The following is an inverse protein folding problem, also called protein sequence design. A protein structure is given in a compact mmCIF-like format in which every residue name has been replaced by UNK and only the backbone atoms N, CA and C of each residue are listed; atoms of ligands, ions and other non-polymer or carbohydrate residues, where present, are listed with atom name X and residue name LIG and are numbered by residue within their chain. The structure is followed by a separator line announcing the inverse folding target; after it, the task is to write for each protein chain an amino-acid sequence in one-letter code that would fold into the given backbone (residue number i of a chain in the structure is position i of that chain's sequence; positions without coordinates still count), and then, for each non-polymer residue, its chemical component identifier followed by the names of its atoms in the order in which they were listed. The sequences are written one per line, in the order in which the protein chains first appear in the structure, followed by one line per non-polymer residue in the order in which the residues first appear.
data_IF_855965769654
#
_entry.id   IF_855965769654
#
_cell.length_a   1.000
_cell.length_b   1.000
_cell.length_c   1.000
_cell.angle_alpha   90.00
_cell.angle_beta   90.00
_cell.angle_gamma   90.00
#
_symmetry.space_group_name_H-M   'P 1'
#
loop_
_entity.id
_entity.type
_entity.pdbx_description
1 polymer ?
#
# COMPACT_ATOMS: atom_id res chain seq x y z
N UNK A 1 -73.10 38.01 -49.76
CA UNK A 1 -71.45 37.89 -49.74
C UNK A 1 -71.00 37.62 -48.17
N UNK A 2 -70.49 37.17 -48.10
CA UNK A 2 -69.84 36.48 -46.81
C UNK A 2 -70.94 35.19 -45.77
N UNK A 3 -70.60 34.21 -45.68
CA UNK A 3 -71.31 33.13 -44.79
C UNK A 3 -70.73 33.32 -43.73
N UNK A 4 -71.57 32.24 -42.63
CA UNK A 4 -71.27 32.48 -41.17
C UNK A 4 -69.94 31.24 -40.97
N UNK A 5 -69.66 31.89 -39.94
CA UNK A 5 -68.33 30.96 -39.60
C UNK A 5 -69.28 30.14 -38.29
N UNK A 6 -69.82 28.81 -38.44
CA UNK A 6 -69.79 27.58 -37.81
C UNK A 6 -68.74 27.26 -36.60
N UNK A 7 -68.92 27.62 -35.65
CA UNK A 7 -68.28 27.23 -34.16
C UNK A 7 -68.22 25.92 -34.19
N UNK A 8 -67.57 25.07 -34.59
CA UNK A 8 -67.70 23.71 -34.38
C UNK A 8 -66.91 22.99 -32.75
N UNK A 9 -67.63 22.80 -32.16
CA UNK A 9 -66.86 22.33 -30.11
C UNK A 9 -66.03 20.99 -30.81
N UNK A 10 -66.25 20.20 -31.52
CA UNK A 10 -65.85 18.64 -31.62
C UNK A 10 -64.06 18.82 -32.34
N UNK A 11 -63.67 19.53 -33.34
CA UNK A 11 -62.97 19.51 -33.39
C UNK A 11 -61.90 19.73 -32.46
N UNK A 12 -62.02 20.77 -31.55
CA UNK A 12 -60.66 20.80 -30.02
C UNK A 12 -60.42 19.71 -29.35
N UNK A 13 -62.01 19.14 -29.21
CA UNK A 13 -61.56 18.00 -28.27
C UNK A 13 -61.16 16.73 -28.93
N UNK A 14 -60.94 16.68 -30.48
CA UNK A 14 -60.34 15.79 -30.76
C UNK A 14 -59.28 15.77 -30.82
N UNK A 15 -58.69 17.11 -31.15
CA UNK A 15 -57.54 17.25 -31.28
C UNK A 15 -56.72 17.42 -30.25
N UNK A 16 -57.54 17.25 -28.71
CA UNK A 16 -56.75 17.39 -27.47
C UNK A 16 -56.44 15.88 -27.23
N UNK A 17 -57.35 15.27 -27.58
CA UNK A 17 -57.46 13.46 -27.33
C UNK A 17 -56.20 12.92 -28.01
N UNK A 18 -56.01 13.63 -29.31
CA UNK A 18 -54.85 12.56 -30.24
C UNK A 18 -53.33 13.23 -29.74
N UNK A 19 -53.23 14.67 -28.90
CA UNK A 19 -52.33 14.60 -28.33
C UNK A 19 -51.83 14.05 -27.35
N UNK A 20 -53.02 13.78 -26.31
CA UNK A 20 -52.60 13.21 -25.67
C UNK A 20 -52.67 11.30 -25.21
N UNK A 21 -52.38 11.02 -26.36
CA UNK A 21 -52.28 9.25 -26.94
C UNK A 21 -51.25 9.29 -27.52
N UNK A 22 -50.17 10.07 -27.97
CA UNK A 22 -49.10 9.87 -28.44
C UNK A 22 -48.15 10.44 -27.47
N UNK A 23 -47.92 10.61 -26.06
CA UNK A 23 -47.25 10.78 -24.83
C UNK A 23 -46.74 9.29 -24.33
N UNK A 24 -47.30 8.41 -24.42
CA UNK A 24 -47.46 7.03 -24.42
C UNK A 24 -46.43 5.87 -24.44
N UNK A 25 -45.58 6.22 -25.67
CA UNK A 25 -44.92 5.61 -26.02
C UNK A 25 -43.52 5.91 -25.08
N UNK A 26 -43.50 5.65 -23.87
CA UNK A 26 -42.59 5.80 -23.06
C UNK A 26 -42.01 4.37 -23.51
N UNK A 27 -40.80 4.34 -23.95
CA UNK A 27 -39.35 3.66 -24.41
C UNK A 27 -39.40 2.87 -22.60
N UNK A 28 -39.39 1.64 -22.87
CA UNK A 28 -39.32 0.62 -22.63
C UNK A 28 -37.51 0.87 -22.69
N UNK A 29 -36.55 1.78 -22.05
CA UNK A 29 -35.60 1.68 -22.39
C UNK A 29 -35.17 0.16 -21.38
N UNK A 30 -35.02 -1.46 -22.13
CA UNK A 30 -34.28 -2.07 -21.31
C UNK A 30 -32.88 -2.15 -21.00
N UNK A 31 -32.91 -1.51 -19.30
CA UNK A 31 -31.64 -1.21 -19.43
C UNK A 31 -30.92 -2.58 -18.86
N UNK A 32 -30.43 -2.68 -20.21
CA UNK A 32 -29.20 -3.70 -20.39
C UNK A 32 -28.19 -3.80 -19.39
N UNK A 33 -28.43 -4.67 -18.23
CA UNK A 33 -27.80 -4.41 -17.27
C UNK A 33 -26.65 -5.41 -17.42
N UNK A 34 -25.17 -4.23 -17.33
CA UNK A 34 -24.03 -5.46 -17.69
C UNK A 34 -23.74 -6.70 -16.61
N UNK A 35 -23.15 -7.72 -17.42
CA UNK A 35 -23.11 -8.78 -16.57
C UNK A 35 -20.98 -8.42 -16.31
N UNK A 36 -21.35 -8.56 -14.99
CA UNK A 36 -19.59 -8.51 -14.75
C UNK A 36 -19.41 -10.02 -13.88
N UNK A 37 -18.51 -10.27 -14.41
CA UNK A 37 -17.93 -11.58 -13.88
C UNK A 37 -16.93 -11.38 -12.89
N UNK A 38 -17.33 -12.51 -11.61
CA UNK A 38 -16.21 -11.93 -10.19
C UNK A 38 -16.20 -13.76 -9.76
N UNK A 39 -15.00 -13.72 -9.31
CA UNK A 39 -14.73 -14.68 -8.23
C UNK A 39 -14.29 -14.52 -7.10
N UNK A 40 -14.71 -15.53 -5.80
CA UNK A 40 -14.05 -15.41 -4.61
C UNK A 40 -12.67 -15.42 -4.70
N UNK A 41 -11.97 -14.68 -3.64
CA UNK A 41 -10.61 -14.07 -3.56
C UNK A 41 -10.61 -13.43 -2.56
N UNK A 42 -10.73 -13.19 -1.36
CA UNK A 42 -9.74 -12.63 -0.21
C UNK A 42 -8.72 -11.70 -0.26
N UNK A 43 -8.61 -10.87 -0.15
CA UNK A 43 -9.10 -9.41 0.64
C UNK A 43 -9.86 -8.87 -0.77
N UNK A 44 -10.11 -9.44 -2.07
CA UNK A 44 -10.54 -8.59 -3.29
C UNK A 44 -12.21 -9.11 -3.28
N UNK A 45 -12.50 -10.29 -2.86
CA UNK A 45 -14.12 -10.69 -2.75
C UNK A 45 -14.60 -11.34 -2.40
N UNK A 46 -15.34 -11.08 -1.63
CA UNK A 46 -15.81 -11.21 -0.67
C UNK A 46 -17.52 -11.56 -0.76
N UNK A 47 -18.07 -12.43 -0.41
CA UNK A 47 -19.51 -12.63 -0.30
C UNK A 47 -19.94 -12.23 1.58
N UNK A 48 -20.74 -11.03 1.47
CA UNK A 48 -21.77 -10.96 2.92
C UNK A 48 -22.78 -11.66 3.00
N UNK A 49 -23.03 -11.97 2.33
CA UNK A 49 -24.77 -12.66 1.89
C UNK A 49 -25.67 -11.99 1.16
N UNK A 50 -26.65 -12.90 0.57
CA UNK A 50 -27.66 -11.98 -0.15
C UNK A 50 -27.53 -11.68 -1.12
N UNK A 51 -26.37 -12.06 -1.90
CA UNK A 51 -26.35 -11.62 -3.27
C UNK A 51 -25.18 -10.31 -3.35
N UNK A 52 -24.64 -9.97 -2.13
CA UNK A 52 -23.79 -8.76 -1.52
C UNK A 52 -22.51 -9.06 -1.99
N UNK A 53 -21.77 -8.37 -2.46
CA UNK A 53 -20.01 -8.46 -2.45
C UNK A 53 -19.18 -7.48 -1.99
N UNK A 54 -18.54 -7.42 -1.31
CA UNK A 54 -17.55 -6.33 -0.66
C UNK A 54 -15.92 -6.87 -0.98
N UNK A 55 -15.19 -5.98 -0.82
CA UNK A 55 -13.74 -6.04 -1.17
C UNK A 55 -13.03 -5.38 -2.04
N UNK A 56 -12.11 -4.77 -2.06
CA UNK A 56 -11.03 -4.21 -2.93
C UNK A 56 -11.53 -4.29 -4.36
N UNK A 57 -11.72 -5.70 -5.17
CA UNK A 57 -12.12 -5.38 -6.51
C UNK A 57 -13.83 -5.02 -6.58
N UNK A 58 -14.00 -5.70 -5.53
CA UNK A 58 -16.09 -5.57 -5.79
C UNK A 58 -16.19 -3.77 -6.04
N UNK A 59 -15.90 -3.03 -4.53
CA UNK A 59 -15.35 -1.66 -3.88
C UNK A 59 -15.07 -0.75 -4.85
N UNK A 60 -13.93 -0.91 -5.41
CA UNK A 60 -13.74 -0.39 -6.80
C UNK A 60 -14.25 -0.74 -7.88
N UNK A 61 -15.23 -1.48 -8.73
CA UNK A 61 -16.29 -1.25 -9.59
C UNK A 61 -17.52 -0.90 -9.11
N UNK A 62 -18.14 -1.13 -7.92
CA UNK A 62 -19.13 0.13 -7.94
C UNK A 62 -18.98 1.37 -7.78
N UNK A 63 -17.77 1.78 -7.57
CA UNK A 63 -17.50 2.99 -7.63
C UNK A 63 -17.35 3.38 -9.21
N UNK A 64 -16.76 2.53 -10.29
CA UNK A 64 -16.62 2.83 -11.51
C UNK A 64 -18.34 3.18 -12.08
N UNK A 65 -18.78 2.13 -11.62
CA UNK A 65 -20.25 1.83 -11.72
C UNK A 65 -21.39 2.77 -11.61
N UNK A 66 -20.85 3.75 -10.58
CA UNK A 66 -21.91 4.77 -10.14
C UNK A 66 -21.37 5.92 -11.04
N UNK A 67 -19.96 6.29 -10.94
CA UNK A 67 -19.56 7.06 -11.47
C UNK A 67 -19.54 7.50 -12.97
N UNK A 68 -19.96 5.73 -14.17
CA UNK A 68 -20.61 5.86 -15.32
C UNK A 68 -22.42 5.23 -15.34
N UNK A 69 -22.85 6.05 -14.37
CA UNK A 69 -24.27 5.36 -14.10
C UNK A 69 -25.17 4.40 -14.68
N UNK A 70 -24.03 3.32 -14.30
CA UNK A 70 -24.33 2.14 -15.40
C UNK A 70 -24.95 0.92 -14.61
N UNK A 71 -25.79 0.14 -14.61
CA UNK A 71 -26.42 -1.12 -14.16
C UNK A 71 -25.97 -2.22 -14.33
N UNK A 72 -25.62 -3.25 -13.82
CA UNK A 72 -24.77 -3.77 -13.77
C UNK A 72 -26.12 -5.38 -12.77
N UNK A 73 -25.09 -6.37 -13.21
CA UNK A 73 -25.48 -7.49 -12.31
C UNK A 73 -24.05 -8.64 -12.54
N UNK A 74 -23.80 -8.91 -11.05
CA UNK A 74 -22.62 -10.06 -10.81
C UNK A 74 -23.21 -11.51 -10.94
N UNK A 75 -22.47 -11.67 -12.02
CA UNK A 75 -22.46 -13.51 -12.33
C UNK A 75 -21.09 -13.84 -11.36
N UNK A 76 -21.00 -14.70 -10.77
CA UNK A 76 -20.35 -15.34 -10.19
C UNK A 76 -19.58 -16.78 -11.12
N UNK A 77 -18.11 -17.17 -11.21
CA UNK A 77 -17.74 -17.97 -11.54
C UNK A 77 -16.67 -19.06 -10.60
N UNK A 78 -16.08 -19.84 -10.89
CA UNK A 78 -15.21 -20.75 -10.10
C UNK A 78 -13.96 -20.79 -10.13
N UNK A 79 -13.66 -20.55 -11.31
CA UNK A 79 -12.20 -19.74 -12.19
C UNK A 79 -12.12 -18.48 -12.82
N UNK A 80 -10.31 -18.57 -12.40
CA UNK A 80 -9.96 -17.36 -13.43
C UNK A 80 -9.97 -17.64 -15.14
N UNK A 81 -10.23 -19.14 -15.59
CA UNK A 81 -10.29 -19.49 -16.73
C UNK A 81 -11.49 -19.07 -17.20
N UNK A 82 -12.72 -19.35 -16.23
CA UNK A 82 -13.78 -19.58 -16.93
C UNK A 82 -14.38 -17.86 -16.62
N UNK A 83 -14.03 -16.87 -16.36
CA UNK A 83 -13.65 -15.41 -16.51
C UNK A 83 -13.55 -15.46 -17.81
N UNK A 84 -11.89 -15.82 -18.09
CA UNK A 84 -11.76 -14.75 -19.35
C UNK A 84 -12.61 -16.06 -20.73
N UNK A 85 -12.80 -17.13 -20.24
CA UNK A 85 -13.78 -17.65 -21.50
C UNK A 85 -14.84 -17.36 -21.31
N UNK A 86 -15.73 -16.68 -20.57
CA UNK A 86 -16.92 -16.45 -20.66
C UNK A 86 -16.55 -14.84 -20.86
N UNK A 87 -15.90 -14.04 -21.08
CA UNK A 87 -15.56 -12.70 -21.49
C UNK A 87 -15.02 -12.75 -22.88
N UNK A 88 -14.57 -14.14 -23.08
CA UNK A 88 -14.18 -14.43 -25.00
C UNK A 88 -15.49 -14.74 -25.64
N UNK A 89 -16.28 -15.26 -24.53
CA UNK A 89 -17.20 -15.86 -25.89
C UNK A 89 -18.53 -14.92 -25.98
N UNK A 90 -18.41 -13.76 -25.01
CA UNK A 90 -19.44 -12.47 -24.88
C UNK A 90 -20.67 -12.89 -24.06
N UNK A 91 -20.52 -14.10 -23.19
CA UNK A 91 -21.59 -14.57 -21.84
C UNK A 91 -21.15 -13.27 -21.21
N UNK A 92 -19.70 -12.93 -20.40
CA UNK A 92 -20.50 -11.44 -19.57
C UNK A 92 -19.28 -9.97 -20.68
N UNK A 93 -19.79 -9.21 -20.01
CA UNK A 93 -19.51 -7.86 -20.59
C UNK A 93 -17.77 -7.48 -20.09
N UNK A 94 -18.08 -7.81 -18.78
CA UNK A 94 -16.56 -7.64 -17.86
C UNK A 94 -16.42 -8.73 -17.13
N UNK A 95 -14.70 -8.74 -16.80
CA UNK A 95 -14.79 -9.58 -15.38
C UNK A 95 -13.77 -8.91 -14.45
N UNK A 96 -14.11 -8.56 -13.35
CA UNK A 96 -13.61 -7.56 -12.16
C UNK A 96 -13.02 -8.94 -11.17
N UNK A 97 -11.55 -9.43 -10.81
CA UNK A 97 -11.11 -10.16 -10.21
C UNK A 97 -9.98 -9.60 -9.44
N UNK A 98 -9.49 -10.43 -8.83
CA UNK A 98 -7.58 -10.31 -8.92
C UNK A 98 -7.28 -11.30 -9.58
N UNK A 99 -7.32 -10.80 -11.43
CA UNK A 99 -6.86 -11.35 -12.61
C UNK A 99 -5.63 -11.29 -12.63
N UNK A 100 -4.41 -11.96 -12.85
CA UNK A 100 -3.15 -11.68 -13.20
C UNK A 100 -2.95 -11.12 -14.92
N UNK A 101 -2.33 -10.19 -14.92
CA UNK A 101 -2.43 -9.85 -16.62
C UNK A 101 -0.98 -10.86 -16.81
N UNK A 102 -1.04 -11.78 -18.21
CA UNK A 102 -0.07 -12.08 -18.78
C UNK A 102 -0.10 -12.23 -20.04
N UNK A 103 1.22 -12.41 -20.82
CA UNK A 103 0.95 -12.21 -22.24
C UNK A 103 -0.01 -13.34 -23.23
N UNK A 104 0.08 -14.28 -22.82
CA UNK A 104 -0.65 -15.62 -23.12
C UNK A 104 -2.48 -14.99 -22.79
N UNK A 105 -2.60 -14.04 -22.01
CA UNK A 105 -4.13 -14.08 -21.88
C UNK A 105 -4.51 -12.98 -22.27
N UNK A 106 -3.57 -11.81 -22.89
CA UNK A 106 -3.76 -10.68 -23.80
C UNK A 106 -3.85 -11.04 -24.68
N UNK A 107 -3.31 -12.29 -25.58
CA UNK A 107 -4.11 -12.58 -26.75
C UNK A 107 -5.56 -12.85 -27.18
N UNK A 108 -5.98 -13.55 -25.56
CA UNK A 108 -7.79 -13.51 -25.81
C UNK A 108 -8.37 -12.47 -25.75
N UNK A 109 -8.48 -11.77 -24.49
CA UNK A 109 -9.26 -10.65 -24.38
C UNK A 109 -8.18 -9.38 -23.62
N UNK A 110 -8.75 -8.36 -23.83
CA UNK A 110 -8.45 -6.51 -23.53
C UNK A 110 -8.37 -6.45 -22.20
N UNK A 111 -7.00 -5.94 -21.38
CA UNK A 111 -6.99 -5.80 -20.28
C UNK A 111 -6.80 -4.58 -20.02
N UNK A 112 -7.50 -3.63 -18.73
CA UNK A 112 -7.58 -2.44 -18.24
C UNK A 112 -6.09 -1.88 -18.04
N UNK A 113 -6.11 -0.60 -17.36
CA UNK A 113 -4.52 -0.56 -16.47
C UNK A 113 -4.39 -1.45 -15.62
N UNK A 114 -2.91 -2.08 -14.90
CA UNK A 114 -3.22 -2.40 -13.39
C UNK A 114 -3.92 -2.21 -12.23
N UNK A 115 -4.55 -2.17 -11.56
CA UNK A 115 -5.60 -1.61 -10.83
C UNK A 115 -4.59 -2.08 -9.04
N UNK A 116 -4.01 -3.18 -9.43
CA UNK A 116 -3.60 -3.70 -8.14
C UNK A 116 -2.04 -4.28 -8.58
N UNK A 117 -1.00 -3.81 -7.96
CA UNK A 117 0.51 -4.39 -8.36
C UNK A 117 0.77 -5.13 -6.91
N UNK A 118 1.14 -6.44 -7.36
CA UNK A 118 2.02 -7.12 -6.90
C UNK A 118 2.90 -7.91 -7.12
N UNK A 119 4.07 -8.12 -5.95
CA UNK A 119 5.45 -9.10 -6.14
C UNK A 119 4.84 -10.24 -5.50
N UNK A 120 6.09 -11.34 -6.39
CA UNK A 120 6.45 -12.76 -5.70
C UNK A 120 6.56 -12.74 -4.35
N UNK A 121 6.27 -13.35 -3.49
CA UNK A 121 6.64 -13.44 -2.33
C UNK A 121 6.47 -14.88 -1.67
N UNK A 122 7.85 -15.39 -1.04
CA UNK A 122 7.83 -16.60 -0.27
C UNK A 122 7.32 -16.51 0.99
N UNK A 123 6.23 -17.06 1.35
CA UNK A 123 5.94 -17.29 2.85
C UNK A 123 6.34 -18.61 3.48
N UNK A 124 7.20 -18.18 4.71
CA UNK A 124 7.98 -18.96 5.57
C UNK A 124 7.20 -19.37 6.90
N UNK A 125 7.64 -20.62 7.95
CA UNK A 125 6.83 -20.66 9.12
C UNK A 125 7.95 -19.60 9.95
N UNK A 126 7.05 -18.90 10.29
CA UNK A 126 7.85 -18.02 11.59
C UNK A 126 8.37 -19.15 12.55
N UNK A 127 9.70 -19.22 12.38
CA UNK A 127 10.52 -19.66 13.34
C UNK A 127 11.50 -18.92 14.72
N UNK A 128 11.20 -19.22 16.04
CA UNK A 128 11.86 -18.68 17.40
C UNK A 128 13.26 -18.81 16.89
N UNK A 129 13.72 -17.82 16.77
CA UNK A 129 15.14 -17.44 17.18
C UNK A 129 15.50 -19.07 18.11
N UNK A 130 16.73 -19.55 18.04
CA UNK A 130 17.23 -20.56 19.53
C UNK A 130 17.93 -19.05 19.75
N UNK A 131 18.39 -19.33 21.07
CA UNK A 131 19.69 -19.02 22.07
C UNK A 131 20.96 -18.68 21.10
N UNK A 132 21.42 -19.63 20.09
CA UNK A 132 22.37 -19.90 19.71
C UNK A 132 22.19 -19.13 18.27
N UNK A 133 21.11 -18.66 17.58
CA UNK A 133 20.83 -17.89 16.59
C UNK A 133 21.10 -15.94 16.77
N UNK A 134 20.32 -16.42 18.19
CA UNK A 134 21.11 -14.81 18.99
C UNK A 134 22.00 -14.61 19.25
N UNK A 135 22.76 -15.79 19.61
CA UNK A 135 24.38 -15.89 19.53
C UNK A 135 25.36 -15.16 18.88
N UNK A 136 24.89 -15.90 17.77
CA UNK A 136 25.19 -15.78 16.37
C UNK A 136 25.59 -14.50 15.75
N UNK A 137 23.82 -13.74 15.70
CA UNK A 137 23.55 -12.48 15.96
C UNK A 137 24.98 -11.53 16.62
N UNK A 138 24.93 -11.54 17.54
CA UNK A 138 26.18 -10.42 18.41
C UNK A 138 27.43 -11.06 18.00
N UNK A 139 27.76 -12.33 16.85
CA UNK A 139 29.15 -12.17 16.33
C UNK A 139 29.11 -12.20 15.00
N UNK A 140 27.87 -11.55 14.58
CA UNK A 140 28.31 -11.21 13.09
C UNK A 140 28.97 -10.14 12.94
N UNK A 141 30.01 -10.62 11.65
CA UNK A 141 30.87 -10.07 11.23
C UNK A 141 30.95 -8.34 10.75
N UNK A 142 29.68 -8.35 10.60
CA UNK A 142 29.58 -6.84 10.49
C UNK A 142 29.26 -5.71 11.90
N UNK A 143 28.67 -6.60 12.52
CA UNK A 143 28.41 -5.92 13.95
C UNK A 143 29.63 -5.87 14.72
N UNK A 144 30.70 -7.23 14.21
CA UNK A 144 31.84 -6.89 15.09
C UNK A 144 32.91 -5.59 14.22
N UNK A 145 32.76 -5.34 13.17
CA UNK A 145 33.41 -4.61 12.52
C UNK A 145 32.71 -3.30 12.74
N UNK A 146 31.82 -2.73 13.44
CA UNK A 146 31.48 -1.55 13.75
C UNK A 146 32.09 -1.63 15.28
N UNK A 147 31.43 -2.45 16.36
CA UNK A 147 31.85 -2.73 17.30
C UNK A 147 33.54 -1.84 17.32
N UNK A 148 34.68 -2.73 16.55
CA UNK A 148 36.18 -2.30 16.35
C UNK A 148 36.19 -1.81 15.88
N UNK A 149 35.82 -0.50 14.91
CA UNK A 149 35.63 0.81 14.40
C UNK A 149 35.58 1.89 15.13
N UNK A 150 34.25 1.64 16.30
CA UNK A 150 33.83 2.35 17.42
C UNK A 150 35.23 1.88 18.35
N UNK A 151 35.52 0.81 18.79
CA UNK A 151 36.86 0.90 19.89
C UNK A 151 37.81 1.18 19.98
N UNK A 152 37.89 1.43 18.16
CA UNK A 152 39.70 2.16 17.79
C UNK A 152 39.41 3.64 17.86
N UNK A 153 38.43 3.98 17.31
CA UNK A 153 38.24 5.71 17.73
C UNK A 153 38.36 6.18 18.74
N UNK A 154 37.48 5.36 20.45
CA UNK A 154 37.67 5.60 21.13
C UNK A 154 39.10 5.54 22.33
N UNK A 155 39.81 4.77 21.39
CA UNK A 155 41.11 4.23 21.71
C UNK A 155 41.98 5.99 20.94
N UNK A 156 41.46 5.78 19.98
CA UNK A 156 42.48 7.22 19.60
C UNK A 156 42.30 8.53 20.12
N UNK A 157 41.00 8.59 20.60
CA UNK A 157 40.02 9.76 21.64
C UNK A 157 41.08 10.01 22.79
N UNK A 158 40.97 8.83 23.48
CA UNK A 158 41.88 8.75 24.44
C UNK A 158 43.48 9.10 24.90
N UNK A 159 44.07 8.13 23.61
CA UNK A 159 45.48 8.41 23.25
C UNK A 159 45.58 9.81 23.31
N UNK A 160 44.73 10.83 22.60
CA UNK A 160 45.00 12.11 22.18
C UNK A 160 44.86 12.86 23.57
N UNK A 161 43.87 12.35 23.84
CA UNK A 161 43.19 13.35 24.75
C UNK A 161 44.61 12.86 26.87
N UNK A 162 44.95 12.05 26.59
CA UNK A 162 46.30 12.08 27.76
C UNK A 162 47.25 12.49 26.96
N UNK A 163 48.22 12.45 25.65
CA UNK A 163 49.05 12.99 24.71
C UNK A 163 48.92 14.28 26.05
N UNK A 164 47.86 14.92 25.15
CA UNK A 164 47.63 16.56 25.67
C UNK A 164 47.24 16.97 27.01
N UNK A 165 46.88 16.07 27.94
CA UNK A 165 46.63 16.59 28.99
C UNK A 165 47.63 15.97 30.42
N UNK A 166 48.38 15.14 29.56
CA UNK A 166 49.00 14.11 30.80
C UNK A 166 50.18 15.10 31.64
N UNK A 167 50.47 16.13 31.16
CA UNK A 167 51.30 17.17 31.62
C UNK A 167 50.69 18.47 32.84
N UNK A 168 50.26 18.80 32.32
CA UNK A 168 49.17 19.38 33.22
C UNK A 168 47.80 19.46 34.01
N UNK A 169 47.34 17.79 33.58
CA UNK A 169 45.83 17.24 34.63
C UNK A 169 46.77 15.99 35.42
N UNK A 170 46.37 15.79 36.58
CA UNK A 170 46.29 14.82 37.30
C UNK A 170 45.66 13.69 37.35
N UNK A 171 44.74 14.20 37.04
CA UNK A 171 43.42 13.20 36.46
C UNK A 171 44.09 11.95 35.24
N UNK A 172 44.76 12.85 34.37
CA UNK A 172 45.69 12.26 33.28
C UNK A 172 46.57 11.64 33.62
N UNK A 173 46.87 10.79 34.48
CA UNK A 173 48.51 10.22 35.08
C UNK A 173 49.70 9.73 34.25
N UNK A 174 50.50 10.75 34.35
CA UNK A 174 51.74 10.79 33.79
C UNK A 174 52.33 9.57 33.80
N UNK A 175 52.38 8.82 35.34
CA UNK A 175 52.96 7.64 35.60
C UNK A 175 51.90 6.61 35.13
N UNK A 176 51.17 6.85 35.02
CA UNK A 176 50.46 5.31 34.55
C UNK A 176 49.98 5.73 33.07
N UNK A 177 50.21 5.22 32.16
CA UNK A 177 50.15 5.48 30.35
C UNK A 177 48.51 4.79 30.47
N UNK A 178 48.54 3.80 30.86
CA UNK A 178 47.20 3.14 30.78
C UNK A 178 46.24 3.51 31.36
N UNK A 179 46.14 4.02 32.63
CA UNK A 179 45.44 4.24 33.39
C UNK A 179 44.69 6.32 32.56
N UNK A 180 45.60 6.93 32.63
CA UNK A 180 45.57 8.62 31.91
C UNK A 180 44.62 8.03 30.22
N UNK A 181 45.08 6.98 29.57
CA UNK A 181 43.90 6.69 28.37
C UNK A 181 43.09 6.17 28.84
N UNK A 182 42.50 5.19 29.59
CA UNK A 182 41.62 4.60 30.11
C UNK A 182 40.90 6.24 30.61
N UNK A 183 41.18 6.90 31.26
CA UNK A 183 39.97 8.18 31.48
C UNK A 183 39.96 8.85 30.25
N UNK A 184 41.13 9.27 29.01
CA UNK A 184 40.26 9.30 28.05
C UNK A 184 39.10 8.71 27.28
N UNK A 185 39.19 7.60 27.06
CA UNK A 185 38.25 6.69 26.43
C UNK A 185 36.95 6.95 27.69
N UNK A 186 36.97 6.49 29.14
CA UNK A 186 35.73 7.34 29.83
C UNK A 186 34.81 8.61 29.38
N UNK A 187 35.52 9.57 29.42
CA UNK A 187 35.27 10.60 29.33
C UNK A 187 34.63 11.23 27.65
N UNK A 188 35.44 10.39 26.72
CA UNK A 188 34.99 10.36 25.69
C UNK A 188 33.58 9.33 24.98
N UNK A 189 33.16 8.20 26.02
CA UNK A 189 32.31 7.54 25.79
C UNK A 189 30.97 7.80 26.60
N UNK A 190 31.44 9.05 28.09
CA UNK A 190 30.19 9.61 28.69
C UNK A 190 29.60 11.00 27.53
N UNK A 191 30.84 11.44 27.30
CA UNK A 191 30.04 12.63 26.40
C UNK A 191 29.35 11.64 25.14
N UNK A 192 29.67 11.34 24.54
CA UNK A 192 28.89 10.32 23.55
C UNK A 192 27.73 10.21 23.83
N UNK A 193 27.29 9.12 24.77
CA UNK A 193 26.45 8.40 25.57
C UNK A 193 25.66 9.91 26.86
N UNK A 194 25.81 10.85 26.42
CA UNK A 194 25.08 11.98 26.76
C UNK A 194 24.50 11.79 28.59
N UNK A 195 25.68 10.65 28.90
CA UNK A 195 25.58 10.38 30.62
C UNK A 195 25.69 11.33 31.76
N UNK A 196 26.35 12.59 31.30
CA UNK A 196 26.43 14.00 32.40
C UNK A 196 27.86 13.25 33.07
N UNK A 197 28.55 14.28 33.54
CA UNK A 197 29.48 14.60 34.39
C UNK A 197 29.41 13.83 35.76
N UNK A 198 30.64 14.13 35.95
CA UNK A 198 31.21 14.05 37.92
C UNK A 198 32.40 14.18 38.16
N UNK A 199 33.28 13.57 37.37
CA UNK A 199 34.66 13.00 37.79
C UNK A 199 36.14 13.70 36.93
N UNK A 200 35.48 13.71 35.36
CA UNK A 200 37.10 13.94 34.68
C UNK A 200 36.61 14.41 33.60
N UNK A 201 37.19 15.63 33.50
CA UNK A 201 37.03 16.17 31.76
C UNK A 201 38.73 16.92 31.66
N UNK A 202 38.99 17.10 29.88
CA UNK A 202 40.42 17.84 29.63
C UNK A 202 40.20 19.28 30.39
N UNK A 203 41.33 20.01 30.91
CA UNK A 203 41.13 21.06 31.51
C UNK A 203 42.23 22.05 30.60
N UNK A 204 43.09 21.75 29.81
CA UNK A 204 44.01 22.73 29.08
C UNK A 204 43.52 23.63 27.68
N UNK A 205 44.11 24.21 27.52
CA UNK A 205 43.63 25.66 26.42
C UNK A 205 43.83 24.74 25.26
N UNK A 206 44.66 23.93 24.68
CA UNK A 206 44.36 23.13 23.23
C UNK A 206 43.18 22.21 23.11
N UNK A 207 42.97 21.81 24.28
CA UNK A 207 42.12 20.69 24.65
C UNK A 207 42.49 19.43 26.08
#
# INVERSE_FOLDING_TARGET
MKSPCTFNPIGRVIALFVFFTLSGALSAVVEDKLKVGIKRVSPFIMEEGGGIYSGISADLWEEVARELELSFEYVMKDSTGDLLEACKSKELDLAVAAITITPERMETVDFSSPVFNSSVGVAMRKEKPGLIDATLLVLDAWLLKVLVTLAVLLLLVGLISWLLERKGNPDYSESSPVRGIGQGIWWACATMTAVGYGDTVPRSFPG
#
